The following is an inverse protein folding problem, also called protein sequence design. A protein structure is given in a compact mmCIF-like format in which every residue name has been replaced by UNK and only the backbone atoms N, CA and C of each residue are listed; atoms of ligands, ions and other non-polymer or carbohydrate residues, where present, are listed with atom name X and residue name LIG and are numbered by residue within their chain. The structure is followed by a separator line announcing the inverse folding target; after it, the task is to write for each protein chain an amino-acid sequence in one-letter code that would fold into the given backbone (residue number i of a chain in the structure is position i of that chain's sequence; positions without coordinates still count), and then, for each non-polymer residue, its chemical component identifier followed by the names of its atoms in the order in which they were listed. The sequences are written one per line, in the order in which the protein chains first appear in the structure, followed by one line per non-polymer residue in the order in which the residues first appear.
data_IF_582176665915
#
_entry.id   IF_582176665915
#
_cell.length_a   1.000
_cell.length_b   1.000
_cell.length_c   1.000
_cell.angle_alpha   90.00
_cell.angle_beta   90.00
_cell.angle_gamma   90.00
#
_symmetry.space_group_name_H-M   'P 1'
#
loop_
_entity.id
_entity.type
_entity.pdbx_description
1 polymer ?
#
# COMPACT_ATOMS: atom_id res chain seq x y z
N UNK A 1 -1.37 -21.92 -4.86
CA UNK A 1 -1.97 -21.68 -3.75
C UNK A 1 -1.36 -20.68 -3.05
N UNK A 2 -0.23 -20.66 -2.41
CA UNK A 2 0.84 -19.53 -1.48
C UNK A 2 0.98 -18.45 -2.05
N UNK A 3 0.57 -18.40 -3.32
CA UNK A 3 1.46 -16.83 -3.92
C UNK A 3 0.21 -16.09 -3.13
N UNK A 4 -1.18 -16.26 -2.81
CA UNK A 4 -1.87 -14.94 -2.06
C UNK A 4 -1.61 -14.80 -0.87
N UNK A 5 -0.64 -15.14 0.05
CA UNK A 5 0.15 -15.02 1.41
C UNK A 5 1.15 -13.48 0.67
N UNK A 6 1.45 -13.63 -0.33
CA UNK A 6 2.02 -12.11 -0.43
C UNK A 6 1.43 -11.30 -1.02
N UNK A 7 0.42 -11.09 -1.15
CA UNK A 7 -0.39 -10.21 -1.92
C UNK A 7 -0.41 -8.82 -0.67
N UNK A 8 -0.52 -7.89 -1.09
CA UNK A 8 -0.54 -6.46 -0.10
C UNK A 8 -2.00 -6.88 0.64
N UNK A 9 -1.75 -6.18 2.07
CA UNK A 9 -2.64 -6.28 2.60
C UNK A 9 -2.56 -4.56 3.29
N UNK A 10 -4.00 -4.53 2.60
CA UNK A 10 -4.89 -2.94 2.50
C UNK A 10 -5.94 -2.77 3.18
N UNK A 11 -5.81 -1.78 4.36
CA UNK A 11 -7.00 -1.61 5.49
C UNK A 11 -7.88 -1.57 4.19
N UNK A 12 -9.43 -1.99 4.59
CA UNK A 12 -10.75 -1.27 3.78
C UNK A 12 -10.59 0.12 3.65
N UNK A 13 -10.76 0.84 4.85
CA UNK A 13 -10.71 2.09 4.65
C UNK A 13 -9.64 2.91 4.03
N UNK A 14 -8.55 2.08 3.96
CA UNK A 14 -7.33 2.68 2.84
C UNK A 14 -7.94 3.27 1.71
N UNK A 15 -7.40 4.47 1.17
CA UNK A 15 -7.61 5.05 -0.06
C UNK A 15 -6.32 4.43 -0.81
N UNK A 16 -6.16 3.91 -2.03
CA UNK A 16 -4.98 3.94 -2.93
C UNK A 16 -5.51 4.45 -4.13
N UNK A 17 -4.61 5.16 -4.75
CA UNK A 17 -4.59 4.86 -6.46
C UNK A 17 -4.56 4.01 -7.01
N UNK A 18 -5.43 3.85 -8.32
CA UNK A 18 -5.04 2.44 -8.69
C UNK A 18 -4.31 2.77 -9.39
N UNK A 19 -3.31 4.11 -9.76
CA UNK A 19 -2.11 4.02 -10.65
C UNK A 19 -0.57 3.61 -9.48
N UNK A 20 -1.06 3.73 -7.72
CA UNK A 20 0.10 3.18 -7.07
C UNK A 20 0.67 2.36 -7.63
N UNK A 21 1.52 1.82 -7.23
CA UNK A 21 3.00 0.48 -7.54
C UNK A 21 3.17 0.18 -6.00
N UNK A 22 2.22 -1.30 -5.60
CA UNK A 22 1.99 -1.74 -4.50
C UNK A 22 3.29 -3.13 -4.73
N UNK A 23 3.79 -3.47 -3.92
CA UNK A 23 4.91 -4.81 -4.14
C UNK A 23 4.20 -5.87 -3.53
N UNK A 24 4.01 -7.17 -3.34
CA UNK A 24 3.49 -7.85 -2.53
C UNK A 24 4.55 -7.87 -1.20
N UNK A 25 3.37 -8.49 -0.12
CA UNK A 25 4.21 -8.29 0.95
C UNK A 25 3.99 -6.81 1.99
N UNK A 26 3.54 -5.68 1.29
CA UNK A 26 3.56 -4.84 1.65
C UNK A 26 1.93 -4.74 2.72
N UNK A 27 2.00 -4.25 3.97
CA UNK A 27 1.28 -3.93 5.16
C UNK A 27 0.53 -1.92 5.08
N UNK A 28 -0.47 -2.11 4.80
CA UNK A 28 -1.36 -0.75 4.52
C UNK A 28 -2.40 -0.58 5.56
N UNK A 29 -2.08 0.51 6.77
CA UNK A 29 -3.31 0.59 7.74
C UNK A 29 -4.08 1.48 7.25
N UNK A 30 -5.08 1.37 8.28
CA UNK A 30 -6.44 2.12 8.28
C UNK A 30 -6.50 3.56 7.86
N UNK A 31 -7.12 4.17 7.16
CA UNK A 31 -7.06 5.45 6.68
C UNK A 31 -5.53 6.13 5.79
N UNK A 32 -4.93 5.24 5.60
CA UNK A 32 -3.63 5.69 5.14
C UNK A 32 -4.10 6.09 3.36
N UNK A 33 -3.18 7.05 3.00
CA UNK A 33 -3.93 8.03 1.25
C UNK A 33 -2.63 7.20 0.74
N UNK A 34 -2.51 6.94 -0.53
CA UNK A 34 -1.62 6.58 -1.12
C UNK A 34 -1.90 7.16 -2.83
N UNK A 35 -1.18 8.00 -3.02
CA UNK A 35 -1.29 9.31 -4.27
C UNK A 35 -0.92 8.38 -5.43
N UNK A 36 -1.00 8.67 -6.86
CA UNK A 36 -0.86 8.10 -8.00
C UNK A 36 0.28 7.36 -8.35
N UNK A 37 1.36 8.37 -8.48
CA UNK A 37 2.96 7.93 -8.74
C UNK A 37 3.45 7.41 -7.08
N UNK A 38 3.09 6.81 -6.41
CA UNK A 38 3.28 6.37 -5.25
C UNK A 38 4.42 4.68 -5.45
N UNK A 39 5.36 4.26 -5.38
CA UNK A 39 5.42 2.93 -5.48
C UNK A 39 6.30 2.38 -4.21
N UNK A 40 5.29 1.42 -3.78
CA UNK A 40 5.75 0.84 -2.08
C UNK A 40 6.62 -0.59 -2.49
N UNK A 41 7.83 -0.91 -1.84
CA UNK A 41 8.94 -2.10 -2.17
C UNK A 41 8.39 -2.83 -1.28
N UNK A 42 8.19 -3.96 -1.27
CA UNK A 42 7.98 -4.97 -0.67
C UNK A 42 8.72 -5.39 0.61
N UNK A 43 7.90 -5.73 1.52
CA UNK A 43 8.07 -5.60 3.05
C UNK A 43 7.60 -4.59 3.74
N UNK A 44 6.99 -3.32 2.79
CA UNK A 44 6.98 -1.52 3.64
C UNK A 44 6.06 -2.32 4.42
N UNK A 45 5.86 -1.24 5.48
CA UNK A 45 4.94 -1.14 6.67
C UNK A 45 4.70 0.00 6.61
N UNK A 46 3.12 0.13 6.22
CA UNK A 46 2.41 1.58 6.64
C UNK A 46 1.39 1.92 7.63
N UNK A 47 1.49 2.58 8.33
CA UNK A 47 0.75 3.38 9.24
C UNK A 47 -0.94 3.40 9.29
N UNK A 48 -1.47 3.98 10.78
CA UNK A 48 -2.48 4.28 10.36
C UNK A 48 -2.22 5.63 9.94
N UNK A 49 -3.30 6.44 8.70
CA UNK A 49 -3.40 7.86 8.88
C UNK A 49 -1.87 8.57 8.05
N UNK A 50 -1.50 7.47 7.24
CA UNK A 50 -0.26 8.06 6.35
C UNK A 50 -0.99 8.44 5.03
N UNK A 51 -0.34 9.48 4.45
CA UNK A 51 -0.77 10.11 3.45
C UNK A 51 1.16 10.32 2.71
N UNK A 52 0.70 9.46 1.92
CA UNK A 52 2.06 9.23 0.80
C UNK A 52 1.49 10.25 -0.88
N UNK A 53 2.78 10.82 -1.35
CA UNK A 53 2.48 11.49 -2.13
C UNK A 53 3.59 11.65 -2.82
N UNK A 54 2.84 11.64 -4.85
CA UNK A 54 4.22 12.05 -5.53
C UNK A 54 4.97 10.84 -5.46
N UNK A 55 6.38 10.56 -5.69
CA UNK A 55 7.26 9.61 -6.08
C UNK A 55 7.84 9.08 -4.65
N UNK A 56 7.93 8.05 -3.97
CA UNK A 56 8.59 7.78 -2.79
C UNK A 56 9.46 6.71 -3.42
#
# INVERSE_FOLDING_TARGET
MGSSALAPQIHPTAVVDPAAQIEAGVSIGPYAVIGPEVRIGSGTSIGPHVVLDGRV
#
